data_IF_238283974084
#
_entry.id   IF_238283974084
#
_cell.length_a   1.000
_cell.length_b   1.000
_cell.length_c   1.000
_cell.angle_alpha   90.00
_cell.angle_beta   90.00
_cell.angle_gamma   90.00
#
_symmetry.space_group_name_H-M   'P 1'
#
loop_
_entity.id
_entity.type
_entity.pdbx_description
1 polymer ?
#
# COMPACT_ATOMS: atom_id res chain seq x y z
N UNK A 1 8.01 20.61 -21.96
CA UNK A 1 7.08 22.00 -21.27
C UNK A 1 7.95 21.69 -19.94
N UNK A 2 8.07 23.03 -19.77
CA UNK A 2 9.31 22.97 -18.28
C UNK A 2 8.11 23.46 -17.12
N UNK A 3 8.59 22.50 -15.93
CA UNK A 3 7.74 22.07 -15.01
C UNK A 3 7.93 23.24 -14.08
N UNK A 4 6.66 24.09 -13.89
CA UNK A 4 6.99 25.44 -13.15
C UNK A 4 6.52 24.76 -10.99
N UNK A 5 7.81 24.89 -10.55
CA UNK A 5 7.48 24.80 -9.39
C UNK A 5 7.63 25.38 -8.31
N UNK A 6 6.24 25.86 -7.72
CA UNK A 6 5.68 26.62 -6.82
C UNK A 6 6.87 27.04 -5.42
N UNK A 7 6.58 28.44 -5.03
CA UNK A 7 7.48 28.77 -3.62
C UNK A 7 8.37 27.61 -2.61
N UNK A 8 7.23 26.86 -2.44
CA UNK A 8 7.08 25.64 -1.53
C UNK A 8 7.98 24.88 -1.89
N UNK A 9 8.03 24.41 -2.92
CA UNK A 9 8.77 23.25 -4.27
C UNK A 9 10.08 23.82 -4.64
N UNK A 10 10.25 25.38 -4.72
CA UNK A 10 11.69 26.04 -4.85
C UNK A 10 12.45 25.85 -3.79
N UNK A 11 11.44 26.07 -2.71
CA UNK A 11 12.48 26.17 -1.32
C UNK A 11 13.33 24.88 -1.31
N UNK A 12 12.19 23.58 -1.07
CA UNK A 12 12.60 22.44 -0.87
C UNK A 12 13.83 21.82 -2.03
N UNK A 13 14.03 22.07 -2.95
CA UNK A 13 14.70 22.16 -3.66
C UNK A 13 16.23 22.11 -3.64
N UNK A 14 16.15 23.52 -2.62
CA UNK A 14 17.13 24.54 -2.50
C UNK A 14 17.98 23.84 -1.13
N UNK A 15 17.32 23.42 -0.15
CA UNK A 15 17.22 22.77 0.75
C UNK A 15 17.85 21.53 0.93
N UNK A 16 17.17 20.65 -0.11
CA UNK A 16 17.81 19.59 -0.35
C UNK A 16 19.07 19.37 -1.49
N UNK A 17 19.17 20.38 -2.54
CA UNK A 17 20.79 20.63 -2.39
C UNK A 17 21.88 21.03 -1.88
N UNK A 18 21.48 21.52 -0.85
CA UNK A 18 22.45 22.25 0.49
C UNK A 18 22.73 21.05 1.33
N UNK A 19 21.55 20.49 2.08
CA UNK A 19 21.98 19.16 2.20
C UNK A 19 22.42 18.13 1.66
N UNK A 20 22.34 17.58 0.10
CA UNK A 20 23.43 16.54 -0.63
C UNK A 20 24.67 16.84 -0.32
N UNK A 21 25.01 18.30 -0.65
CA UNK A 21 26.15 18.97 -1.05
C UNK A 21 27.17 18.65 0.49
N UNK A 22 26.24 19.25 1.67
CA UNK A 22 26.87 19.37 2.57
C UNK A 22 27.39 17.90 3.01
N UNK A 23 26.63 17.00 3.24
CA UNK A 23 26.73 15.45 3.73
C UNK A 23 26.87 15.56 5.06
N UNK A 24 26.01 16.50 6.33
CA UNK A 24 25.91 16.24 7.36
C UNK A 24 25.49 15.71 8.19
N UNK A 25 23.97 15.20 7.34
CA UNK A 25 23.26 14.15 8.18
C UNK A 25 22.93 13.35 6.32
N UNK A 26 22.42 12.06 6.82
CA UNK A 26 22.29 10.98 6.09
C UNK A 26 20.86 11.21 5.62
N UNK A 27 19.80 12.00 5.84
CA UNK A 27 18.24 11.38 5.74
C UNK A 27 18.01 13.05 5.77
N UNK A 28 17.14 13.47 4.75
CA UNK A 28 16.67 14.59 4.42
C UNK A 28 14.93 14.53 4.28
N UNK A 29 14.14 14.88 4.66
CA UNK A 29 12.92 14.00 5.11
C UNK A 29 11.87 15.75 4.30
N UNK A 30 11.14 15.11 3.63
CA UNK A 30 10.04 16.12 2.99
C UNK A 30 8.54 15.74 3.39
N UNK A 31 7.60 16.19 3.78
CA UNK A 31 6.29 15.93 4.38
C UNK A 31 5.63 16.52 3.21
N UNK A 32 4.47 16.01 2.64
CA UNK A 32 3.36 16.69 1.99
C UNK A 32 2.04 16.12 1.80
N UNK A 33 0.91 16.61 1.81
CA UNK A 33 -0.45 15.34 1.28
C UNK A 33 -0.07 15.10 -0.33
N UNK A 34 -0.70 14.24 -0.34
CA UNK A 34 -1.33 13.63 -1.66
C UNK A 34 -1.35 14.53 -2.53
N UNK A 35 -1.00 14.33 -3.62
CA UNK A 35 -0.92 15.80 -5.02
C UNK A 35 -0.28 17.11 -5.11
N UNK A 36 0.74 16.87 -3.47
CA UNK A 36 1.40 18.11 -3.43
C UNK A 36 2.55 18.23 -4.64
N UNK A 37 2.80 17.59 -5.21
CA UNK A 37 3.88 16.91 -6.44
C UNK A 37 5.44 16.33 -5.61
N UNK A 38 5.23 15.65 -5.08
CA UNK A 38 6.33 15.48 -4.28
C UNK A 38 7.18 14.52 -5.56
N UNK A 39 6.85 13.76 -6.08
CA UNK A 39 7.65 12.73 -7.10
C UNK A 39 7.79 13.86 -7.93
N UNK A 40 7.07 14.85 -8.53
CA UNK A 40 7.82 15.42 -9.37
C UNK A 40 8.92 16.78 -9.03
N UNK A 41 9.18 16.92 -7.54
CA UNK A 41 10.25 17.59 -7.38
C UNK A 41 11.35 17.18 -7.24
N UNK A 42 10.77 15.89 -6.68
CA UNK A 42 12.43 15.04 -6.60
C UNK A 42 12.89 14.86 -8.02
N UNK A 43 12.22 14.27 -9.24
CA UNK A 43 12.77 13.83 -10.39
C UNK A 43 13.58 15.28 -10.60
N UNK A 44 12.82 16.93 -10.38
CA UNK A 44 13.58 18.59 -10.39
C UNK A 44 14.71 18.14 -9.50
N UNK A 45 14.82 17.60 -8.44
CA UNK A 45 16.09 17.77 -7.54
C UNK A 45 17.41 16.74 -8.07
N UNK A 46 16.70 15.45 -8.80
CA UNK A 46 17.90 14.85 -9.03
C UNK A 46 18.63 15.41 -10.42
N UNK A 47 18.16 16.43 -10.76
CA UNK A 47 18.30 16.99 -11.67
C UNK A 47 19.87 17.76 -11.73
N UNK A 48 18.71 18.38 -10.44
CA UNK A 48 19.98 19.42 -10.42
C UNK A 48 21.43 19.05 -9.70
N UNK A 49 21.19 18.08 -8.84
CA UNK A 49 22.13 17.13 -8.47
C UNK A 49 22.88 16.65 -9.31
N UNK A 50 22.91 16.73 -10.73
CA UNK A 50 23.57 15.96 -11.70
C UNK A 50 23.35 14.70 -11.63
N UNK A 51 22.52 14.03 -11.32
CA UNK A 51 22.35 12.28 -11.13
C UNK A 51 21.83 12.01 -11.93
N UNK A 52 22.40 10.78 -12.67
CA UNK A 52 21.56 9.77 -13.58
C UNK A 52 20.44 8.76 -12.91
N UNK A 53 19.01 8.61 -13.61
CA UNK A 53 18.70 7.73 -12.92
C UNK A 53 18.91 6.11 -12.49
N UNK A 54 19.95 5.70 -13.03
CA UNK A 54 20.59 4.78 -12.51
C UNK A 54 21.67 4.69 -11.27
N UNK A 55 21.81 6.14 -10.80
CA UNK A 55 22.73 6.22 -9.77
C UNK A 55 21.33 6.41 -8.32
N UNK A 56 20.80 6.47 -8.83
CA UNK A 56 19.19 6.32 -7.69
C UNK A 56 18.14 5.53 -7.59
N UNK A 57 18.48 4.89 -6.29
CA UNK A 57 17.58 3.74 -6.01
C UNK A 57 16.27 4.03 -5.51
N UNK A 58 14.97 4.03 -6.37
CA UNK A 58 13.83 4.49 -5.79
C UNK A 58 13.20 3.13 -5.11
N UNK A 59 12.36 3.62 -3.54
CA UNK A 59 11.96 2.37 -2.64
C UNK A 59 10.48 2.95 -2.29
N UNK A 60 9.65 2.25 -2.20
CA UNK A 60 8.89 2.52 -1.84
C UNK A 60 8.56 1.32 -0.49
N UNK A 61 7.91 1.80 0.76
CA UNK A 61 7.20 1.01 1.44
C UNK A 61 6.16 -0.44 0.77
N UNK A 62 5.36 0.29 0.18
CA UNK A 62 4.16 -0.82 -0.05
C UNK A 62 4.52 -0.91 -1.49
N UNK A 63 4.66 -2.39 -2.01
CA UNK A 63 4.34 -2.69 -3.30
C UNK A 63 3.89 -2.10 -4.55
N UNK A 64 2.43 -1.80 -4.19
CA UNK A 64 1.80 -0.83 -5.15
C UNK A 64 1.60 0.74 -5.11
N UNK A 65 2.90 1.54 -4.19
CA UNK A 65 3.46 2.53 -4.43
C UNK A 65 4.86 2.46 -4.89
N UNK A 66 5.41 1.09 -5.09
CA UNK A 66 6.65 0.95 -6.05
C UNK A 66 5.86 1.00 -7.72
N UNK A 67 5.03 0.03 -7.94
CA UNK A 67 4.37 -0.05 -8.97
C UNK A 67 3.71 0.98 -9.76
N UNK A 68 3.37 2.38 -9.00
CA UNK A 68 2.93 3.61 -9.17
C UNK A 68 4.22 4.58 -9.59
N UNK A 69 5.37 4.26 -9.08
CA UNK A 69 6.40 5.02 -9.46
C UNK A 69 7.07 4.59 -10.41
N UNK A 70 6.97 3.13 -10.92
CA UNK A 70 7.48 2.47 -12.07
C UNK A 70 6.69 2.55 -13.50
N UNK A 71 5.51 3.08 -13.15
CA UNK A 71 4.68 3.15 -14.40
C UNK A 71 4.92 4.52 -14.42
N UNK A 72 5.36 5.79 -13.53
CA UNK A 72 6.08 6.90 -14.12
C UNK A 72 7.09 7.15 -14.58
N UNK A 73 7.27 6.04 -15.10
CA UNK A 73 9.25 5.91 -15.62
C UNK A 73 10.23 6.03 -14.40
N UNK A 74 9.92 5.62 -13.16
CA UNK A 74 10.81 5.71 -11.97
C UNK A 74 11.20 3.63 -11.69
N UNK A 75 12.23 3.53 -11.43
CA UNK A 75 12.66 1.94 -11.43
C UNK A 75 12.58 1.90 -10.29
N UNK A 76 11.41 1.48 -9.46
CA UNK A 76 11.21 1.54 -7.99
C UNK A 76 10.75 0.31 -7.92
N UNK A 77 11.58 -0.02 -6.65
CA UNK A 77 11.66 -1.41 -5.84
C UNK A 77 10.68 -1.00 -4.62
N UNK A 78 10.18 -2.30 -3.72
CA UNK A 78 9.72 -2.37 -2.14
C UNK A 78 11.06 -2.30 -1.64
N UNK A 79 10.91 -1.76 -0.68
CA UNK A 79 12.18 -1.41 0.55
C UNK A 79 12.58 -2.84 0.77
N UNK A 80 11.80 -3.68 1.08
CA UNK A 80 12.22 -5.13 1.51
C UNK A 80 13.06 -6.07 0.25
N UNK A 81 12.58 -5.66 -1.13
CA UNK A 81 13.05 -6.43 -2.14
C UNK A 81 14.41 -5.69 -1.94
N UNK A 82 14.70 -4.22 -2.22
CA UNK A 82 15.87 -3.58 -2.48
C UNK A 82 16.92 -4.09 -1.53
N UNK A 83 16.77 -4.13 0.06
CA UNK A 83 17.32 -4.42 0.91
C UNK A 83 17.92 -5.64 1.51
N UNK A 84 16.74 -6.68 1.46
CA UNK A 84 17.13 -8.30 2.01
C UNK A 84 17.15 -9.11 0.91
N UNK A 85 17.65 -10.41 1.24
CA UNK A 85 17.42 -11.47 -0.08
C UNK A 85 16.69 -12.35 0.68
N UNK A 86 15.88 -13.25 0.47
CA UNK A 86 15.40 -14.43 0.67
C UNK A 86 16.58 -15.66 1.09
N UNK A 87 16.68 -16.43 1.67
CA UNK A 87 17.70 -17.20 2.09
C UNK A 87 17.01 -18.70 2.83
N UNK A 88 17.52 -19.89 2.60
CA UNK A 88 17.00 -20.77 3.45
C UNK A 88 18.28 -21.04 4.58
N UNK A 89 17.85 -20.36 5.83
CA UNK A 89 18.82 -20.79 6.71
C UNK A 89 18.77 -22.11 7.85
N UNK A 90 19.24 -22.34 8.31
CA UNK A 90 19.43 -23.48 9.29
C UNK A 90 17.98 -23.06 10.44
N UNK A 91 17.08 -23.98 10.71
CA UNK A 91 16.04 -23.29 11.74
C UNK A 91 17.05 -23.93 12.98
N UNK A 92 17.12 -23.05 14.21
CA UNK A 92 17.57 -23.15 15.11
C UNK A 92 16.30 -22.91 16.41
N UNK A 93 16.33 -23.69 17.59
CA UNK A 93 15.22 -23.26 18.60
C UNK A 93 15.90 -22.12 19.30
N UNK A 94 15.28 -21.61 20.88
CA UNK A 94 15.64 -20.54 21.36
C UNK A 94 16.77 -20.48 21.82
N UNK A 95 17.63 -21.83 22.08
CA UNK A 95 18.85 -22.45 22.74
C UNK A 95 20.18 -22.08 21.34
N UNK A 96 19.24 -21.66 20.52
CA UNK A 96 20.18 -22.06 19.49
C UNK A 96 20.62 -23.14 18.61
N UNK A 97 19.81 -24.29 19.15
CA UNK A 97 19.96 -25.47 18.66
C UNK A 97 19.43 -25.59 17.33
N UNK A 98 19.77 -26.73 16.66
CA UNK A 98 19.74 -26.91 14.97
C UNK A 98 17.87 -27.97 15.14
N UNK A 99 17.43 -27.64 14.73
CA UNK A 99 16.19 -27.90 14.90
C UNK A 99 15.96 -29.39 13.09
N UNK A 100 15.79 -30.44 13.82
CA UNK A 100 15.58 -31.43 12.57
C UNK A 100 13.82 -31.46 12.62
N UNK A 101 13.99 -32.46 11.14
CA UNK A 101 12.84 -32.85 10.67
C UNK A 101 12.14 -33.88 11.27
N UNK A 102 11.43 -34.45 11.40
CA UNK A 102 10.94 -35.80 11.31
C UNK A 102 11.81 -36.98 11.16
N UNK A 103 12.58 -36.46 9.78
CA UNK A 103 12.87 -37.70 9.10
C UNK A 103 14.61 -37.81 9.44
N UNK A 104 14.79 -36.83 10.60
CA UNK A 104 16.10 -36.72 10.89
C UNK A 104 17.45 -35.65 10.01
N UNK A 105 16.47 -35.04 8.88
CA UNK A 105 17.58 -33.60 8.16
C UNK A 105 17.22 -32.28 8.79
N UNK A 106 18.24 -32.22 8.69
CA UNK A 106 18.49 -30.46 9.43
C UNK A 106 16.96 -29.73 8.59
N UNK A 107 16.47 -29.37 9.54
CA UNK A 107 15.30 -28.55 9.04
C UNK A 107 15.53 -26.94 8.65
N UNK A 108 15.36 -26.35 7.37
CA UNK A 108 15.64 -24.99 6.80
C UNK A 108 14.63 -24.26 6.66
N UNK A 109 14.39 -22.86 7.44
CA UNK A 109 13.03 -22.36 7.39
C UNK A 109 13.66 -21.14 6.17
N UNK A 110 12.86 -20.23 5.19
CA UNK A 110 12.89 -19.19 4.63
C UNK A 110 13.21 -17.87 5.97
N UNK A 111 14.50 -17.18 5.47
CA UNK A 111 14.34 -15.94 6.42
C UNK A 111 15.07 -15.20 5.57
N UNK A 112 14.08 -13.46 5.39
CA UNK A 112 15.13 -12.61 4.95
C UNK A 112 16.14 -11.91 5.42
N UNK A 113 17.03 -12.04 4.47
CA UNK A 113 18.53 -11.41 5.14
C UNK A 113 19.09 -10.04 4.51
N UNK A 114 19.83 -9.46 5.64
CA UNK A 114 19.93 -7.71 4.47
C UNK A 114 20.78 -8.37 4.27
N UNK A 115 21.17 -7.38 2.90
CA UNK A 115 21.84 -7.83 1.39
C UNK A 115 23.74 -7.19 2.02
N UNK A 116 24.38 -7.16 1.76
CA UNK A 116 26.11 -7.00 2.16
C UNK A 116 26.09 -5.99 1.13
N UNK A 117 25.46 -5.43 -0.01
CA UNK A 117 25.32 -3.85 -1.04
C UNK A 117 23.81 -4.22 -1.68
N UNK A 118 23.15 -2.83 -1.92
CA UNK A 118 22.40 -2.69 -2.50
C UNK A 118 21.99 -2.14 -4.04
N UNK A 119 23.55 -2.72 -4.48
CA UNK A 119 23.55 -2.14 -6.06
C UNK A 119 25.08 -1.80 -6.03
N UNK A 120 25.29 -1.31 -7.22
CA UNK A 120 26.77 -0.65 -7.80
C UNK A 120 26.29 0.76 -8.36
N UNK A 121 27.04 1.68 -8.22
CA UNK A 121 26.96 3.13 -8.16
C UNK A 121 25.28 3.49 -7.77
N UNK A 122 25.27 3.25 -6.93
CA UNK A 122 24.14 4.02 -6.08
C UNK A 122 24.27 4.91 -5.30
N UNK A 123 24.00 6.38 -5.56
CA UNK A 123 24.55 7.72 -4.56
C UNK A 123 23.51 8.35 -3.73
N UNK A 124 21.71 8.02 -4.45
CA UNK A 124 21.40 8.11 -3.50
C UNK A 124 20.19 7.74 -3.59
N UNK A 125 19.19 6.96 -2.19
CA UNK A 125 17.88 6.85 -1.77
C UNK A 125 17.28 7.57 -1.89
N UNK A 126 15.75 7.47 -2.51
CA UNK A 126 14.46 7.97 -2.61
C UNK A 126 13.51 6.97 -2.21
N UNK A 127 13.02 7.21 -0.52
CA UNK A 127 11.82 6.48 -0.06
C UNK A 127 10.58 7.18 -0.49
N UNK A 128 9.76 6.54 -0.88
CA UNK A 128 8.64 7.13 -0.70
C UNK A 128 7.51 6.24 -0.04
N UNK A 129 6.65 7.38 0.86
CA UNK A 129 5.24 6.36 1.76
C UNK A 129 6.72 6.51 3.17
N UNK A 130 7.41 7.29 3.19
CA UNK A 130 8.33 6.91 4.93
C UNK A 130 7.37 7.01 6.04
N UNK A 131 6.33 7.47 5.67
CA UNK A 131 5.54 7.63 6.95
C UNK A 131 4.99 6.02 7.77
N UNK A 132 5.47 4.90 6.82
CA UNK A 132 4.91 3.59 7.25
C UNK A 132 6.10 2.78 7.40
N UNK A 133 7.60 2.85 7.90
CA UNK A 133 8.52 2.43 7.60
C UNK A 133 8.85 2.80 9.58
N UNK A 134 9.18 1.51 10.47
CA UNK A 134 9.10 1.60 11.28
C UNK A 134 11.28 1.48 11.59
N UNK A 135 11.57 1.34 12.78
CA UNK A 135 12.76 1.48 13.31
C UNK A 135 13.72 0.65 12.65
N UNK A 136 13.50 -0.72 12.38
CA UNK A 136 13.94 -1.87 12.12
C UNK A 136 14.18 -1.87 10.76
N UNK A 137 13.38 -1.70 9.77
CA UNK A 137 13.32 -1.28 8.54
C UNK A 137 14.32 -0.25 8.17
N UNK A 138 14.03 0.84 9.06
CA UNK A 138 14.83 2.43 8.72
C UNK A 138 16.30 1.98 9.14
N UNK A 139 16.50 1.35 9.92
CA UNK A 139 18.12 0.79 10.36
C UNK A 139 18.53 0.07 9.43
N UNK A 140 17.75 -0.96 9.18
CA UNK A 140 18.45 -1.55 7.86
C UNK A 140 19.04 -0.86 7.00
N UNK A 141 17.89 0.10 6.30
CA UNK A 141 18.04 1.04 4.77
C UNK A 141 19.43 1.56 5.13
N UNK A 142 19.28 2.69 6.44
CA UNK A 142 20.42 3.61 6.62
C UNK A 142 21.46 2.73 7.38
N UNK A 143 21.88 1.80 7.21
CA UNK A 143 23.34 0.69 7.11
C UNK A 143 24.04 1.10 6.32
N UNK A 144 23.53 1.24 4.74
CA UNK A 144 24.36 1.19 3.95
C UNK A 144 24.86 2.58 3.63
N UNK A 145 24.93 3.71 4.50
CA UNK A 145 25.39 4.50 4.31
C UNK A 145 25.34 5.43 3.19
N UNK A 146 24.12 5.53 2.30
CA UNK A 146 24.04 5.97 0.88
C UNK A 146 23.06 7.07 1.71
N UNK A 147 23.40 8.47 1.25
CA UNK A 147 22.17 9.67 1.57
C UNK A 147 20.40 9.56 0.95
N UNK A 148 19.77 9.43 1.89
CA UNK A 148 18.46 9.30 1.63
C UNK A 148 17.55 10.34 1.64
N UNK A 149 16.53 10.32 0.82
CA UNK A 149 16.02 11.42 0.40
C UNK A 149 14.28 10.76 1.18
N UNK A 150 13.69 10.88 1.78
CA UNK A 150 12.61 10.40 2.62
C UNK A 150 10.87 11.19 2.15
N UNK A 151 10.13 10.63 1.43
CA UNK A 151 8.99 11.60 1.37
C UNK A 151 7.78 10.93 1.95
N UNK A 152 6.67 11.63 1.86
CA UNK A 152 5.41 11.12 2.99
C UNK A 152 4.65 12.00 3.01
N UNK A 153 3.88 11.54 3.76
CA UNK A 153 2.65 12.72 4.70
C UNK A 153 2.75 12.17 5.84
N UNK A 154 3.22 13.19 6.74
CA UNK A 154 2.88 12.87 8.28
C UNK A 154 1.10 13.09 8.95
N UNK A 155 0.27 13.33 7.88
CA UNK A 155 -1.07 13.34 8.60
C UNK A 155 -1.73 11.76 8.23
N UNK A 156 -1.35 11.16 7.77
CA UNK A 156 -1.32 9.57 7.08
C UNK A 156 -1.06 8.75 8.49
N UNK A 157 -1.91 7.72 7.94
CA UNK A 157 -1.67 5.99 8.89
C UNK A 157 -0.34 6.01 9.30
N UNK A 158 0.29 5.80 9.87
CA UNK A 158 1.54 4.92 11.00
C UNK A 158 1.83 3.77 10.27
N UNK A 159 2.59 3.04 10.74
CA UNK A 159 2.58 1.84 10.18
C UNK A 159 1.80 0.59 11.38
N UNK A 160 1.68 -0.19 10.93
CA UNK A 160 0.94 -1.60 11.41
C UNK A 160 1.13 -1.84 12.94
N UNK A 161 2.63 -1.96 12.63
CA UNK A 161 3.61 -2.08 13.96
C UNK A 161 4.47 -1.31 14.06
N UNK A 162 4.74 -0.77 15.18
CA UNK A 162 6.04 0.07 15.39
C UNK A 162 5.63 1.53 15.86
N UNK A 163 6.69 2.50 15.82
CA UNK A 163 6.40 3.50 15.35
C UNK A 163 7.07 3.65 14.15
N UNK A 164 6.43 4.99 13.73
CA UNK A 164 6.98 5.37 12.40
C UNK A 164 8.20 6.38 12.84
N UNK A 165 9.44 5.78 12.27
CA UNK A 165 11.08 6.26 12.31
C UNK A 165 11.12 7.29 11.60
N UNK A 166 10.54 7.43 10.20
CA UNK A 166 10.70 8.92 9.54
C UNK A 166 9.54 9.98 9.76
N UNK A 167 9.68 11.59 9.22
CA UNK A 167 8.91 12.08 8.99
C UNK A 167 8.02 12.87 10.14
N UNK A 168 8.72 12.70 11.66
CA UNK A 168 8.63 12.81 13.19
C UNK A 168 8.89 13.95 13.10
N UNK A 169 9.53 14.94 12.54
CA UNK A 169 10.59 16.52 12.34
C UNK A 169 10.69 16.52 10.80
N UNK A 170 9.85 16.64 9.86
CA UNK A 170 10.61 16.55 8.52
C UNK A 170 11.16 17.82 8.25
N UNK A 171 12.34 18.27 7.45
CA UNK A 171 13.46 19.50 7.33
C UNK A 171 12.13 20.15 6.52
N UNK A 172 11.65 19.70 5.16
CA UNK A 172 10.34 20.45 4.79
C UNK A 172 9.31 19.99 4.33
N UNK A 173 7.88 20.80 4.79
CA UNK A 173 6.61 20.36 4.84
C UNK A 173 5.76 20.95 3.68
N UNK A 174 5.76 20.55 2.67
CA UNK A 174 4.84 21.45 1.38
C UNK A 174 3.25 21.12 2.22
N UNK A 175 2.48 22.13 1.78
CA UNK A 175 0.95 22.48 2.51
C UNK A 175 0.07 22.75 1.06
N UNK A 176 0.71 23.47 0.09
CA UNK A 176 0.00 23.59 -0.83
C UNK A 176 -0.26 21.87 -1.96
N UNK A 177 -1.63 21.82 -2.32
CA UNK A 177 -1.74 20.98 -3.13
C UNK A 177 -2.14 21.58 -4.92
N UNK A 178 -1.54 20.67 -5.67
CA UNK A 178 -1.38 21.04 -7.13
C UNK A 178 -2.02 20.60 -7.86
N UNK A 179 -2.74 19.34 -7.64
CA UNK A 179 -3.31 18.56 -8.18
C UNK A 179 -4.51 19.22 -8.82
N UNK A 180 -5.41 20.18 -8.08
CA UNK A 180 -6.75 20.32 -7.68
C UNK A 180 -6.68 21.89 -8.06
N UNK A 181 -8.30 21.96 -8.83
CA UNK A 181 -8.79 23.80 -8.78
C UNK A 181 -9.12 24.32 -7.51
N UNK A 182 -9.11 25.55 -7.07
CA UNK A 182 -9.84 25.79 -6.13
C UNK A 182 -11.28 25.69 -5.71
N UNK A 183 -11.62 24.53 -4.64
CA UNK A 183 -13.38 24.22 -4.56
C UNK A 183 -13.21 22.50 -4.50
N UNK A 184 -11.69 22.02 -4.51
CA UNK A 184 -11.80 20.36 -4.69
C UNK A 184 -12.83 19.64 -3.29
N UNK A 185 -13.88 19.29 -3.34
CA UNK A 185 -14.43 18.87 -2.19
C UNK A 185 -13.48 17.79 -0.93
N UNK A 186 -12.83 16.83 -1.70
CA UNK A 186 -12.02 15.88 -1.58
C UNK A 186 -11.02 16.66 -0.48
N UNK A 187 -10.23 17.50 -1.50
CA UNK A 187 -9.16 18.72 0.13
C UNK A 187 -9.92 19.55 0.77
N UNK A 188 -11.10 19.81 0.55
CA UNK A 188 -12.03 20.47 1.91
C UNK A 188 -12.22 19.69 2.83
N UNK A 189 -12.84 18.28 2.27
CA UNK A 189 -12.99 17.39 3.47
C UNK A 189 -11.65 16.85 4.22
N UNK A 190 -10.91 17.11 3.07
CA UNK A 190 -9.57 16.27 4.15
C UNK A 190 -8.99 17.38 5.12
N UNK A 191 -8.97 18.76 4.79
CA UNK A 191 -8.50 19.63 5.79
C UNK A 191 -9.50 20.04 6.88
N UNK A 192 -10.75 19.86 6.37
CA UNK A 192 -11.82 19.65 7.62
C UNK A 192 -11.61 18.70 8.36
N UNK A 193 -10.85 17.17 8.30
CA UNK A 193 -10.51 16.80 9.35
C UNK A 193 -9.39 17.20 9.91
N UNK A 194 -8.07 17.81 9.23
CA UNK A 194 -7.36 17.93 9.97
C UNK A 194 -7.13 19.09 10.76
N UNK A 195 -8.18 19.63 10.71
CA UNK A 195 -8.40 20.58 11.32
C UNK A 195 -9.47 20.65 12.73
N UNK A 196 -9.14 19.01 12.96
CA UNK A 196 -10.80 19.15 13.56
C UNK A 196 -12.26 19.06 13.94
N UNK A 197 -12.48 19.59 12.62
CA UNK A 197 -13.45 19.96 12.13
C UNK A 197 -14.53 18.68 12.32
N UNK A 198 -16.04 19.01 12.40
CA UNK A 198 -16.75 17.34 12.26
C UNK A 198 -17.20 17.70 10.82
N UNK A 199 -17.22 16.25 10.44
CA UNK A 199 -17.81 16.36 8.57
C UNK A 199 -19.43 16.21 9.36
N UNK A 200 -19.92 17.76 8.48
CA UNK A 200 -21.32 17.25 8.78
C UNK A 200 -21.79 16.65 7.46
N UNK A 201 -23.33 16.15 7.24
CA UNK A 201 -24.24 15.58 6.56
C UNK A 201 -24.76 16.45 5.67
N UNK A 202 -24.18 15.79 4.26
CA UNK A 202 -24.56 16.99 3.00
C UNK A 202 -23.72 16.63 1.86
N UNK A 203 -24.13 17.73 0.99
CA UNK A 203 -23.12 17.22 -0.37
C UNK A 203 -21.93 18.06 -0.75
N UNK A 204 -20.94 17.56 -1.45
CA UNK A 204 -19.93 18.47 -1.47
C UNK A 204 -19.21 18.84 -3.01
N UNK A 205 -19.97 19.52 -3.82
CA UNK A 205 -19.87 19.23 -4.84
C UNK A 205 -19.82 17.76 -5.79
N UNK A 206 -18.54 17.20 -6.04
CA UNK A 206 -19.08 15.38 -6.62
C UNK A 206 -19.07 14.77 -5.59
N UNK A 207 -18.90 14.95 -4.16
CA UNK A 207 -18.64 14.13 -2.52
C UNK A 207 -19.92 14.26 -2.03
N UNK A 208 -20.17 13.31 -0.99
CA UNK A 208 -21.39 13.39 0.10
C UNK A 208 -21.11 12.99 1.42
N UNK A 209 -21.68 13.34 2.53
CA UNK A 209 -21.33 12.44 3.57
C UNK A 209 -23.09 12.53 4.41
N UNK A 210 -22.67 11.05 4.19
CA UNK A 210 -24.48 10.92 4.16
C UNK A 210 -24.67 9.69 5.76
N UNK A 211 -25.75 9.38 6.67
CA UNK A 211 -25.91 8.95 7.55
C UNK A 211 -26.01 7.60 7.09
N UNK A 212 -25.64 6.37 7.86
CA UNK A 212 -25.76 5.11 7.68
C UNK A 212 -27.26 4.64 7.27
N UNK A 213 -28.11 5.32 7.85
CA UNK A 213 -29.57 5.07 7.43
C UNK A 213 -29.80 5.14 5.94
N UNK A 214 -29.45 6.19 5.34
CA UNK A 214 -29.27 6.43 3.75
C UNK A 214 -28.35 5.34 2.77
N UNK A 215 -28.02 4.45 3.30
CA UNK A 215 -27.21 4.18 2.63
C UNK A 215 -27.90 2.70 1.62
N UNK A 216 -27.31 3.16 0.19
CA UNK A 216 -28.16 2.54 -0.38
C UNK A 216 -27.63 0.75 -1.40
N UNK A 217 -27.68 0.19 -2.08
CA UNK A 217 -26.78 -0.90 -2.83
C UNK A 217 -26.13 -0.09 -3.66
N UNK A 218 -26.88 1.02 -4.46
CA UNK A 218 -26.23 1.75 -5.48
C UNK A 218 -25.30 2.79 -4.94
N UNK A 219 -24.48 3.29 -3.89
CA UNK A 219 -23.39 3.10 -3.43
C UNK A 219 -22.35 2.40 -3.53
N UNK A 220 -22.63 1.35 -3.15
CA UNK A 220 -21.85 0.20 -3.37
C UNK A 220 -21.64 0.00 -5.11
N UNK A 221 -22.35 -0.36 -5.43
CA UNK A 221 -21.94 -0.74 -7.07
C UNK A 221 -21.65 0.28 -7.95
N UNK A 222 -21.58 1.52 -7.27
CA UNK A 222 -20.55 3.15 -8.14
C UNK A 222 -19.50 2.98 -7.38
N UNK A 223 -19.42 2.52 -6.41
CA UNK A 223 -18.08 2.92 -5.87
C UNK A 223 -16.95 2.00 -6.37
N UNK A 224 -15.54 2.48 -6.50
CA UNK A 224 -14.66 2.03 -7.20
C UNK A 224 -13.93 1.02 -6.18
N UNK A 225 -14.23 1.51 -5.13
CA UNK A 225 -13.50 0.44 -3.78
C UNK A 225 -14.19 0.94 -2.57
N UNK A 226 -14.78 -0.11 -1.40
CA UNK A 226 -14.90 0.32 -0.06
C UNK A 226 -13.78 0.29 0.39
N UNK A 227 -13.68 1.19 1.47
CA UNK A 227 -12.61 1.62 2.82
C UNK A 227 -13.48 1.29 4.10
N UNK A 228 -12.90 0.53 4.58
CA UNK A 228 -13.78 0.32 6.30
C UNK A 228 -12.69 0.54 7.08
N UNK A 229 -12.73 0.65 8.36
CA UNK A 229 -11.74 0.65 9.40
C UNK A 229 -11.33 -0.86 9.93
N UNK A 230 -12.28 -1.79 10.08
CA UNK A 230 -11.92 -3.03 10.66
C UNK A 230 -11.95 -4.18 9.61
N UNK A 231 -11.16 -5.25 9.85
CA UNK A 231 -10.83 -6.61 8.52
C UNK A 231 -12.71 -7.36 8.75
N UNK A 232 -13.39 -6.94 9.97
CA UNK A 232 -14.39 -7.66 9.86
C UNK A 232 -15.28 -7.02 9.33
N UNK A 233 -15.44 -5.77 9.33
CA UNK A 233 -16.10 -5.20 8.48
C UNK A 233 -15.61 -5.34 6.84
N UNK A 234 -15.00 -4.90 6.39
CA UNK A 234 -14.07 -5.51 5.20
C UNK A 234 -14.89 -6.93 4.84
N UNK A 235 -14.61 -7.86 5.68
CA UNK A 235 -15.19 -9.36 5.12
C UNK A 235 -16.69 -9.27 4.82
N UNK A 236 -17.24 -8.76 5.85
CA UNK A 236 -18.96 -8.72 5.47
C UNK A 236 -19.19 -8.14 4.10
N UNK A 237 -18.56 -7.21 3.47
CA UNK A 237 -18.92 -5.98 2.90
C UNK A 237 -18.43 -7.47 1.58
N UNK A 238 -17.35 -7.59 1.21
CA UNK A 238 -17.31 -8.56 0.20
C UNK A 238 -17.65 -9.42 0.27
N UNK A 239 -18.40 -10.44 1.25
CA UNK A 239 -19.46 -11.20 1.00
C UNK A 239 -20.89 -10.71 0.48
N UNK A 240 -20.97 -9.47 1.23
CA UNK A 240 -22.34 -9.23 0.66
C UNK A 240 -22.36 -8.62 -0.81
N UNK A 241 -21.04 -8.11 -1.27
CA UNK A 241 -21.35 -7.79 -2.98
C UNK A 241 -21.30 -9.16 -3.62
N UNK A 242 -20.70 -10.43 -3.26
CA UNK A 242 -20.56 -11.56 -3.96
C UNK A 242 -22.13 -11.95 -3.77
N UNK A 243 -22.91 -11.75 -2.82
CA UNK A 243 -24.05 -12.68 -2.69
C UNK A 243 -25.24 -11.73 -2.95
N UNK A 244 -25.48 -10.47 -2.39
CA UNK A 244 -26.38 -9.51 -2.66
C UNK A 244 -26.39 -8.88 -3.98
N UNK A 245 -25.51 -8.68 -4.18
CA UNK A 245 -25.56 -7.62 -5.81
C UNK A 245 -24.74 -8.42 -6.72
N UNK A 246 -24.20 -9.53 -6.91
CA UNK A 246 -23.48 -10.57 -7.69
C UNK A 246 -24.31 -11.54 -7.91
N UNK A 247 -25.18 -11.96 -6.98
CA UNK A 247 -25.47 -13.83 -6.60
C UNK A 247 -25.23 -14.77 -6.69
N UNK A 248 -23.95 -14.54 -6.14
CA UNK A 248 -22.87 -15.89 -6.06
C UNK A 248 -22.98 -16.56 -4.36
N UNK A 249 -22.43 -17.57 -4.61
CA UNK A 249 -22.75 -18.29 -3.35
C UNK A 249 -21.72 -18.26 -2.49
N UNK A 250 -21.75 -17.79 -1.04
CA UNK A 250 -20.17 -17.98 -0.25
C UNK A 250 -19.42 -18.46 -0.84
N UNK A 251 -19.48 -20.04 -1.26
CA UNK A 251 -18.33 -21.00 -1.05
C UNK A 251 -18.25 -21.18 -2.55
N UNK A 252 -18.74 -20.02 -3.55
CA UNK A 252 -18.45 -20.64 -4.61
C UNK A 252 -17.35 -19.83 -5.29
N UNK A 253 -16.64 -20.22 -6.61
CA UNK A 253 -15.24 -20.15 -6.96
C UNK A 253 -15.83 -18.72 -7.60
N UNK A 254 -13.82 -17.90 -7.40
CA UNK A 254 -13.92 -16.70 -8.31
C UNK A 254 -14.73 -17.06 -9.36
N UNK A 255 -15.09 -15.90 -10.22
CA UNK A 255 -15.83 -16.21 -10.92
C UNK A 255 -15.32 -14.75 -12.07
N UNK A 256 -15.27 -14.99 -13.31
CA UNK A 256 -14.64 -13.63 -14.28
C UNK A 256 -15.47 -12.34 -13.94
N UNK A 257 -14.39 -11.70 -14.21
CA UNK A 257 -14.70 -9.75 -13.64
C UNK A 257 -15.17 -9.87 -12.44
N UNK A 258 -14.90 -11.11 -11.13
CA UNK A 258 -14.50 -10.40 -9.67
C UNK A 258 -13.57 -9.90 -9.46
N UNK A 259 -13.44 -8.75 -8.35
CA UNK A 259 -12.67 -8.03 -8.43
C UNK A 259 -12.00 -8.52 -6.87
N UNK A 260 -10.41 -9.23 -6.96
CA UNK A 260 -9.92 -9.48 -5.90
C UNK A 260 -8.31 -9.10 -5.71
N UNK A 261 -8.00 -9.19 -4.58
CA UNK A 261 -6.99 -8.51 -4.11
C UNK A 261 -5.40 -9.33 -3.91
N UNK A 262 -4.31 -9.03 -4.36
CA UNK A 262 -3.31 -10.11 -4.18
C UNK A 262 -2.84 -9.60 -2.75
N UNK A 263 -2.36 -11.04 -1.76
CA UNK A 263 -1.85 -10.47 -0.09
C UNK A 263 -0.96 -11.54 0.10
N UNK A 264 0.11 -11.48 -1.00
CA UNK A 264 1.54 -11.83 -0.98
C UNK A 264 2.49 -11.52 -1.93
N UNK A 265 3.31 -10.57 -1.77
CA UNK A 265 4.77 -10.51 -2.65
C UNK A 265 5.23 -11.74 -3.35
N UNK A 266 5.24 -11.53 -4.64
CA UNK A 266 5.96 -12.76 -5.46
C UNK A 266 6.44 -11.67 -6.30
N UNK A 267 8.24 -12.02 -6.39
CA UNK A 267 9.00 -11.07 -6.93
C UNK A 267 9.57 -12.05 -8.45
N UNK A 268 9.14 -13.14 -8.55
CA UNK A 268 9.04 -14.47 -9.37
C UNK A 268 8.42 -14.13 -10.39
N UNK A 269 7.18 -13.39 -10.28
CA UNK A 269 5.91 -13.16 -11.34
C UNK A 269 6.07 -11.18 -11.49
N UNK A 270 6.32 -10.93 -12.80
CA UNK A 270 6.30 -9.65 -13.01
C UNK A 270 5.39 -9.68 -14.76
N UNK A 271 5.56 -8.52 -14.70
CA UNK A 271 4.79 -8.04 -16.28
C UNK A 271 4.92 -6.70 -16.59
N UNK A 272 5.51 -5.66 -17.38
CA UNK A 272 5.49 -4.34 -17.79
C UNK A 272 6.58 -4.28 -17.50
N UNK A 273 8.11 -4.59 -17.79
CA UNK A 273 9.09 -4.14 -17.17
C UNK A 273 9.30 -3.74 -15.39
N UNK A 274 9.08 -4.30 -14.93
CA UNK A 274 9.44 -4.70 -13.27
C UNK A 274 8.16 -4.28 -12.26
N UNK A 275 6.59 -4.49 -13.18
CA UNK A 275 5.60 -4.32 -12.07
C UNK A 275 5.21 -5.99 -11.48
N UNK A 276 5.41 -6.12 -10.23
CA UNK A 276 5.64 -7.60 -9.41
C UNK A 276 4.65 -7.50 -8.89
N UNK A 277 4.15 -9.11 -8.66
CA UNK A 277 2.68 -9.40 -8.11
C UNK A 277 3.09 -8.95 -6.63
N UNK A 278 2.77 -8.10 -6.20
CA UNK A 278 2.57 -7.01 -4.63
C UNK A 278 1.72 -7.52 -3.84
N UNK A 279 1.39 -7.29 -2.58
CA UNK A 279 0.50 -7.92 -1.18
C UNK A 279 -0.38 -6.11 -1.60
N UNK A 280 -1.38 -6.37 -1.35
CA UNK A 280 -2.51 -4.79 -1.48
C UNK A 280 -2.51 -4.64 -3.43
N UNK A 281 -2.27 -5.88 -3.94
CA UNK A 281 -2.50 -5.05 -5.60
C UNK A 281 -4.46 -5.47 -5.61
N UNK A 282 -5.02 -4.60 -5.93
CA UNK A 282 -6.27 -4.76 -6.37
C UNK A 282 -6.38 -5.25 -8.06
N UNK A 283 -7.66 -5.85 -8.29
CA UNK A 283 -7.41 -6.19 -9.81
C UNK A 283 -8.92 -7.18 -10.10
N UNK A 284 -8.69 -7.43 -10.76
CA UNK A 284 -10.11 -8.25 -11.63
C UNK A 284 -9.35 -10.15 -12.06
N UNK A 285 -9.96 -10.69 -12.00
CA UNK A 285 -10.18 -11.81 -12.54
C UNK A 285 -10.48 -12.00 -14.18
N UNK A 286 -9.48 -12.01 -15.16
CA UNK A 286 -10.17 -12.26 -16.44
C UNK A 286 -9.84 -13.46 -17.23
N UNK A 287 -9.41 -14.50 -16.42
CA UNK A 287 -9.47 -16.10 -16.47
C UNK A 287 -9.58 -17.10 -15.38
N UNK A 288 -10.45 -18.12 -15.04
CA UNK A 288 -10.04 -19.05 -14.17
C UNK A 288 -10.40 -20.54 -14.91
N UNK A 289 -9.04 -21.15 -13.92
CA UNK A 289 -8.79 -22.18 -14.34
C UNK A 289 -9.12 -23.13 -13.30
N UNK A 290 -9.75 -24.88 -12.90
CA UNK A 290 -9.87 -25.36 -11.87
C UNK A 290 -8.64 -26.66 -12.36
N UNK A 291 -7.78 -26.67 -11.17
CA UNK A 291 -7.11 -27.73 -11.05
C UNK A 291 -7.56 -28.87 -10.99
N UNK A 292 -7.70 -29.84 -11.85
CA UNK A 292 -8.34 -31.45 -11.79
C UNK A 292 -7.52 -31.85 -10.39
N UNK A 293 -6.50 -31.68 -9.97
CA UNK A 293 -5.63 -33.00 -9.64
C UNK A 293 -5.81 -32.59 -8.05
N UNK A 294 -5.79 -31.16 -7.82
CA UNK A 294 -5.64 -30.46 -6.48
C UNK A 294 -7.01 -29.71 -6.10
N UNK A 295 -7.54 -30.17 -5.53
CA UNK A 295 -8.94 -29.68 -5.06
C UNK A 295 -9.15 -28.35 -4.14
N UNK A 296 -7.70 -27.59 -3.66
CA UNK A 296 -7.47 -27.20 -3.21
C UNK A 296 -6.71 -25.75 -3.55
N UNK A 297 -6.40 -25.97 -5.15
CA UNK A 297 -5.32 -24.75 -5.66
C UNK A 297 -6.31 -24.71 -6.73
N UNK A 298 -6.48 -23.56 -7.69
CA UNK A 298 -6.62 -23.02 -8.82
C UNK A 298 -6.14 -22.05 -9.63
N UNK A 299 -6.10 -21.93 -10.84
CA UNK A 299 -5.12 -20.93 -11.20
C UNK A 299 -5.72 -20.03 -12.30
N UNK A 300 -6.03 -18.32 -11.60
CA UNK A 300 -6.44 -17.71 -12.63
C UNK A 300 -5.28 -16.62 -13.78
N UNK A 301 -6.01 -16.15 -13.95
CA UNK A 301 -5.23 -14.64 -15.18
C UNK A 301 -5.83 -14.05 -14.30
N UNK A 302 -4.96 -13.14 -13.69
CA UNK A 302 -5.08 -11.66 -12.97
C UNK A 302 -4.79 -10.35 -13.73
N UNK A 303 -5.53 -9.70 -13.80
CA UNK A 303 -5.33 -8.10 -14.22
C UNK A 303 -5.34 -6.96 -13.47
N UNK A 304 -4.60 -6.32 -13.19
CA UNK A 304 -4.45 -5.45 -11.96
C UNK A 304 -5.30 -4.08 -12.21
N UNK A 305 -5.93 -3.56 -11.31
CA UNK A 305 -6.80 -2.61 -11.72
C UNK A 305 -6.33 -0.78 -12.20
N UNK A 306 -4.75 -0.74 -12.37
CA UNK A 306 -3.72 0.31 -12.94
C UNK A 306 -3.48 0.13 -13.91
N UNK A 307 -3.12 -1.21 -14.86
CA UNK A 307 -2.74 -1.74 -15.93
C UNK A 307 -3.43 -2.10 -16.89
N UNK A 308 -3.53 -2.53 -18.60
CA UNK A 308 -4.10 -3.28 -19.37
C UNK A 308 -3.32 -4.53 -19.02
N UNK A 309 -2.27 -4.97 -18.77
CA UNK A 309 -0.65 -5.89 -18.68
C UNK A 309 -1.80 -7.30 -17.50
N UNK A 310 -1.70 -8.20 -17.83
CA UNK A 310 -2.25 -9.51 -17.11
C UNK A 310 -1.11 -10.04 -16.59
N UNK A 311 -1.34 -11.03 -15.37
CA UNK A 311 -0.14 -11.87 -14.32
C UNK A 311 -1.32 -13.53 -15.01
N UNK A 312 -0.62 -13.67 -16.09
CA UNK A 312 -0.85 -14.85 -16.29
C UNK A 312 -1.12 -16.35 -15.65
N UNK A 313 -1.71 -16.99 -15.66
CA UNK A 313 -1.68 -18.77 -15.02
C UNK A 313 -1.14 -18.36 -13.00
N UNK A 314 -1.53 -17.49 -12.54
CA UNK A 314 -1.20 -17.23 -11.45
C UNK A 314 -2.14 -18.72 -10.09
N UNK A 315 -1.01 -19.25 -9.98
CA UNK A 315 -1.63 -20.53 -8.85
C UNK A 315 -1.82 -19.91 -7.47
N UNK A 316 -3.16 -20.35 -6.80
CA UNK A 316 -3.47 -19.47 -5.71
C UNK A 316 -4.44 -20.67 -4.82
N UNK A 317 -4.23 -20.16 -3.73
CA UNK A 317 -4.99 -21.67 -2.84
C UNK A 317 -6.22 -20.74 -2.87
N UNK A 318 -7.26 -21.73 -3.02
CA UNK A 318 -8.89 -20.67 -3.03
C UNK A 318 -9.46 -20.91 -1.70
N UNK A 319 -9.50 -21.97 -0.91
CA UNK A 319 -9.93 -22.07 0.95
C UNK A 319 -9.32 -20.52 1.09
N UNK A 320 -8.45 -19.61 1.06
CA UNK A 320 -8.18 -18.72 1.75
C UNK A 320 -8.80 -17.75 0.99
N UNK A 321 -8.93 -17.71 0.17
CA UNK A 321 -10.14 -16.86 -0.27
C UNK A 321 -11.43 -16.66 0.97
N UNK A 322 -11.95 -17.53 1.56
CA UNK A 322 -13.09 -17.29 2.26
C UNK A 322 -12.74 -17.71 3.81
N UNK A 323 -11.44 -17.52 3.96
CA UNK A 323 -11.33 -17.39 5.06
C UNK A 323 -11.22 -16.77 6.29
N UNK A 324 -12.51 -16.57 7.30
CA UNK A 324 -12.51 -14.94 7.95
C UNK A 324 -10.86 -15.04 8.53
N UNK A 325 -10.71 -14.02 8.32
CA UNK A 325 -9.15 -13.39 9.04
C UNK A 325 -9.25 -13.42 11.02
N UNK A 326 -8.56 -13.91 11.11
CA UNK A 326 -8.65 -14.30 12.36
C UNK A 326 -8.80 -13.01 13.84
N UNK A 327 -8.17 -12.54 13.01
CA UNK A 327 -9.03 -10.64 13.47
C UNK A 327 -10.20 -9.96 13.48
N UNK A 328 -10.92 -11.35 12.50
CA UNK A 328 -12.51 -11.31 12.41
C UNK A 328 -12.97 -11.84 13.37
N UNK A 329 -12.77 -12.81 13.74
CA UNK A 329 -12.85 -14.28 14.51
C UNK A 329 -12.90 -13.86 15.76
N UNK A 330 -14.31 -14.20 16.57
CA UNK A 330 -14.58 -13.79 18.03
C UNK A 330 -13.46 -14.95 18.72
N UNK A 331 -13.14 -15.99 18.56
CA UNK A 331 -12.81 -17.36 18.76
C UNK A 331 -11.19 -17.53 18.10
N UNK A 332 -9.90 -17.75 18.56
CA UNK A 332 -9.27 -17.87 18.34
C UNK A 332 -8.30 -19.20 18.03
N UNK A 333 -9.83 -20.44 18.24
CA UNK A 333 -9.88 -21.30 18.27
C UNK A 333 -10.18 -22.19 16.35
N UNK A 334 -10.55 -21.15 15.26
CA UNK A 334 -10.50 -21.33 14.29
C UNK A 334 -8.80 -20.49 13.50
N UNK A 335 -7.88 -21.03 13.88
CA UNK A 335 -6.80 -20.29 13.05
C UNK A 335 -6.56 -20.50 11.38
N UNK A 336 -6.07 -19.68 10.76
CA UNK A 336 -5.54 -19.76 9.27
C UNK A 336 -4.92 -21.23 9.21
N UNK A 337 -4.92 -22.07 9.31
CA UNK A 337 -3.55 -23.05 8.85
C UNK A 337 -2.87 -22.68 7.69
N UNK A 338 -1.76 -22.63 7.94
CA UNK A 338 -0.74 -22.01 6.74
C UNK A 338 -0.47 -22.64 5.75
N UNK A 339 -1.42 -22.88 4.93
CA UNK A 339 -1.63 -23.55 3.65
C UNK A 339 -0.84 -22.80 2.07
N UNK A 340 -0.25 -23.61 2.57
CA UNK A 340 1.08 -23.61 1.57
C UNK A 340 1.77 -22.21 1.20
N UNK A 341 3.30 -21.90 1.68
CA UNK A 341 4.31 -21.08 1.40
C UNK A 341 4.65 -21.01 0.19
N UNK A 342 4.05 -22.06 -1.19
CA UNK A 342 4.40 -21.76 -2.59
C UNK A 342 3.44 -21.22 -3.36
N UNK A 343 2.28 -21.16 -2.86
CA UNK A 343 1.37 -20.49 -4.03
C UNK A 343 1.02 -19.03 -3.36
N UNK A 344 0.34 -18.52 -4.79
CA UNK A 344 0.04 -16.58 -4.26
C UNK A 344 -1.32 -17.13 -3.81
N UNK A 345 -1.46 -15.99 -2.70
CA UNK A 345 -2.70 -15.48 -1.79
C UNK A 345 -3.75 -14.16 -2.66
N UNK A 346 -4.84 -14.72 -2.42
CA UNK A 346 -5.85 -13.90 -2.93
C UNK A 346 -7.14 -13.61 -1.68
N UNK A 347 -7.69 -12.97 -2.23
CA UNK A 347 -8.72 -11.86 -1.09
C UNK A 347 -9.93 -11.43 -2.26
N UNK A 348 -11.28 -11.37 -1.66
CA UNK A 348 -12.13 -10.93 -2.60
C UNK A 348 -11.39 -8.83 -2.33
N UNK A 349 -11.53 -8.26 -3.79
CA UNK A 349 -11.33 -6.87 -3.23
C UNK A 349 -12.11 -5.81 -3.51
N UNK A 350 -13.18 -6.07 -3.34
CA UNK A 350 -14.56 -5.26 -2.79
C UNK A 350 -14.22 -3.61 -1.88
N UNK A 351 -14.03 -4.41 -0.79
CA UNK A 351 -13.64 -3.25 0.34
C UNK A 351 -12.42 -3.97 0.73
N UNK A 352 -12.03 -3.02 1.06
CA UNK A 352 -10.38 -3.22 1.66
C UNK A 352 -10.76 -2.19 2.85
N UNK A 353 -9.42 -2.53 4.15
CA UNK A 353 -8.99 -1.69 4.85
C UNK A 353 -8.36 -0.71 4.42
N UNK A 354 -8.60 0.41 5.34
CA UNK A 354 -7.99 2.15 4.91
C UNK A 354 -6.65 1.71 5.09
N UNK A 355 -6.05 1.05 5.86
CA UNK A 355 -4.44 0.80 5.61
C UNK A 355 -4.12 0.17 4.83
N UNK A 356 -4.83 -0.71 4.13
CA UNK A 356 -4.56 -1.76 3.25
C UNK A 356 -4.76 -0.49 1.83
N UNK A 357 -5.16 0.00 2.12
CA UNK A 357 -5.55 1.47 0.61
C UNK A 357 -4.28 2.14 1.04
N UNK A 358 -3.75 2.63 1.36
CA UNK A 358 -2.47 3.18 1.62
C UNK A 358 -1.46 2.88 0.30
N UNK A 359 -0.87 4.12 -0.25
CA UNK A 359 0.32 4.39 -1.60
C UNK A 359 -0.82 3.56 -2.55
N UNK A 360 -2.49 3.97 -2.17
CA UNK A 360 -3.09 3.69 -3.68
C UNK A 360 -3.99 4.99 -3.72
N UNK A 361 -4.46 4.84 -4.95
CA UNK A 361 -5.71 5.88 -5.40
C UNK A 361 -7.03 5.26 -6.18
N UNK A 362 -8.14 5.96 -6.03
CA UNK A 362 -9.58 5.33 -6.69
C UNK A 362 -10.36 6.33 -7.11
N UNK A 363 -10.91 6.38 -8.32
CA UNK A 363 -11.78 7.37 -8.68
C UNK A 363 -12.55 7.07 -7.84
N UNK A 364 -13.59 6.58 -7.46
CA UNK A 364 -15.13 7.26 -6.49
C UNK A 364 -15.06 5.99 -5.18
N UNK A 365 -14.80 6.49 -4.06
CA UNK A 365 -14.74 5.58 -2.79
C UNK A 365 -15.77 6.19 -1.91
N UNK A 366 -16.39 4.70 -1.50
CA UNK A 366 -17.12 4.55 -0.43
C UNK A 366 -16.93 4.58 0.87
N UNK A 367 -16.43 5.35 1.61
CA UNK A 367 -15.82 5.16 2.79
C UNK A 367 -16.66 5.17 4.25
N UNK A 368 -16.90 3.64 4.68
CA UNK A 368 -17.66 3.19 6.14
C UNK A 368 -16.80 3.70 7.61
N UNK A 369 -17.44 4.53 7.92
CA UNK A 369 -16.94 5.04 8.63
C UNK A 369 -17.40 4.23 10.53
N UNK A 370 -16.49 3.88 10.61
CA UNK A 370 -16.85 2.61 11.57
C UNK A 370 -16.67 3.44 13.45
N UNK A 371 -16.00 4.45 13.26
CA UNK A 371 -15.68 5.14 14.60
C UNK A 371 -15.06 4.54 15.57
N UNK A 372 -14.26 3.67 15.15
CA UNK A 372 -13.82 2.80 16.29
C UNK A 372 -12.41 2.42 16.71
N UNK A 373 -11.95 3.53 16.26
CA UNK A 373 -10.13 3.97 16.26
C UNK A 373 -10.30 4.87 18.44
N UNK A 374 -9.36 4.35 18.78
CA UNK A 374 -9.41 4.52 20.38
C UNK A 374 -9.51 5.91 20.56
N UNK A 375 -7.81 6.60 20.10
CA UNK A 375 -7.84 7.71 20.13
C UNK A 375 -8.70 9.06 18.94
N UNK A 376 -8.28 10.28 19.52
CA UNK A 376 -9.04 11.21 18.20
C UNK A 376 -7.19 11.36 17.28
N UNK A 377 -6.93 11.43 17.38
CA UNK A 377 -5.21 11.34 16.52
C UNK A 377 -5.58 10.66 15.39
N UNK A 378 -5.57 8.56 16.07
CA UNK A 378 -5.80 7.88 14.91
C UNK A 378 -7.29 8.17 14.53
N UNK A 379 -8.20 8.67 14.81
CA UNK A 379 -9.24 8.61 14.09
C UNK A 379 -9.25 10.08 13.10
N UNK A 380 -8.78 10.45 13.30
CA UNK A 380 -8.34 11.98 12.22
C UNK A 380 -7.51 11.28 11.38
N UNK A 381 -6.36 10.60 11.56
CA UNK A 381 -5.45 10.25 10.40
C UNK A 381 -6.12 8.91 9.79
N UNK A 382 -6.94 8.17 10.08
CA UNK A 382 -8.09 7.02 9.51
C UNK A 382 -8.75 7.74 8.62
N UNK A 383 -9.78 8.36 9.14
CA UNK A 383 -10.07 9.55 7.81
C UNK A 383 -9.80 10.07 6.46
N UNK A 384 -8.81 11.21 7.66
CA UNK A 384 -7.71 11.79 6.66
C UNK A 384 -7.38 10.90 5.35
N UNK A 385 -6.44 9.70 5.76
CA UNK A 385 -6.08 8.51 4.95
C UNK A 385 -7.38 8.14 3.71
N UNK A 386 -8.49 7.79 4.54
CA UNK A 386 -9.35 6.81 3.63
C UNK A 386 -10.12 8.43 2.59
N UNK A 387 -9.98 9.72 3.22
CA UNK A 387 -10.13 10.83 2.18
C UNK A 387 -9.79 10.72 0.94
N UNK A 388 -8.04 10.84 1.31
CA UNK A 388 -6.98 11.20 0.74
C UNK A 388 -6.69 9.82 -0.63
N UNK A 389 -7.87 9.04 -0.43
CA UNK A 389 -7.69 7.77 -1.43
C UNK A 389 -8.43 8.11 -2.77
N UNK A 390 -9.37 8.90 -2.80
CA UNK A 390 -10.35 9.68 -3.42
C UNK A 390 -9.39 10.19 -4.69
N UNK A 391 -10.14 10.23 -6.04
CA UNK A 391 -9.39 10.91 -7.11
C UNK A 391 -10.32 12.18 -7.35
N UNK A 392 -11.77 11.49 -7.47
CA UNK A 392 -12.63 12.19 -8.31
C UNK A 392 -13.47 12.30 -7.30
N UNK A 393 -13.90 11.29 -6.67
CA UNK A 393 -15.19 11.85 -5.35
C UNK A 393 -15.35 10.56 -4.54
N UNK A 394 -15.89 11.09 -3.10
CA UNK A 394 -15.91 10.33 -2.18
C UNK A 394 -17.48 10.12 -1.69
N UNK A 395 -17.85 9.17 -0.86
CA UNK A 395 -19.26 9.24 -0.35
C UNK A 395 -18.75 8.55 1.04
N UNK A 396 -19.07 9.72 2.22
CA UNK A 396 -18.46 9.16 3.80
C UNK A 396 -19.97 8.84 3.94
N UNK A 397 -20.08 7.41 5.04
CA UNK A 397 -20.80 7.18 6.08
C UNK A 397 -20.49 7.33 7.17
N UNK A 398 -21.51 7.86 7.78
CA UNK A 398 -21.27 8.48 9.38
C UNK A 398 -22.16 7.72 10.56
#
# INVERSE_FOLDING_TARGET
>A
MGIELNKEQIYAVYQGESWFKSQTNQVFEISGPAGSGKTTLILYLIDQLGLDLDQVLFVAYMGKAACRMALNGLPAKTIHSAIYKYEKVIARDEDGKIIYTENGKVKKVGKFVLKDRIGKGIKLIVLDEGSMVNEEIATDLLSFGIPTIVLGDLNQLPPVFGKPYFLREPDVILKQVMRQNEGNPIIYLSQQVLNDKRLNIGVYGSSEIIPKSEMKGSHFSKASIVLTETNRLRWNINNFFREELRGYKQLDYPHIGEKVICRKNNWSRSVDNGIYLTNGMCGFVDDIFKDTYNKKTMTMDFRPDFTKSVFRNVTFNYPYMYAIPSSALEDESQEIQNYDIFNDRFEYGYAITTHLSQGSQYQKVLYLNENMMRTKEDRRRLSYTAITRAIDSITIVV
#
